data_IF_167487680467
#
_entry.id   IF_167487680467
#
_cell.length_a   1.000
_cell.length_b   1.000
_cell.length_c   1.000
_cell.angle_alpha   90.00
_cell.angle_beta   90.00
_cell.angle_gamma   90.00
#
_symmetry.space_group_name_H-M   'P 1'
#
loop_
_entity.id
_entity.type
_entity.pdbx_description
1 polymer ?
#
# COMPACT_ATOMS: atom_id res chain seq x y z
N UNK A 1 -0.79 -31.07 -20.89
CA UNK A 1 -0.17 -30.23 -20.31
C UNK A 1 -1.21 -29.30 -19.41
N UNK A 2 -1.56 -29.35 -18.43
CA UNK A 2 -2.59 -29.03 -17.39
C UNK A 2 -1.98 -27.27 -16.98
N UNK A 3 -2.51 -26.25 -17.54
CA UNK A 3 -2.41 -25.11 -16.70
C UNK A 3 -3.31 -25.01 -15.55
N UNK A 4 -2.42 -24.74 -14.71
CA UNK A 4 -2.84 -24.76 -13.34
C UNK A 4 -3.86 -23.15 -13.03
N UNK A 5 -5.24 -23.42 -12.67
CA UNK A 5 -5.71 -22.58 -12.62
C UNK A 5 -5.60 -21.75 -11.64
N UNK A 6 -4.71 -20.50 -11.12
CA UNK A 6 -4.58 -19.66 -10.90
C UNK A 6 -5.94 -19.32 -9.64
N UNK A 7 -6.50 -19.95 -8.42
CA UNK A 7 -7.05 -19.74 -7.78
C UNK A 7 -7.16 -18.02 -7.20
N UNK A 8 -8.42 -17.15 -8.19
CA UNK A 8 -8.64 -15.87 -7.72
C UNK A 8 -9.45 -16.02 -6.47
N UNK A 9 -8.81 -16.49 -5.50
CA UNK A 9 -9.09 -16.28 -4.11
C UNK A 9 -9.36 -14.44 -3.86
N UNK A 10 -10.89 -14.29 -4.20
CA UNK A 10 -11.38 -12.81 -3.12
C UNK A 10 -10.57 -12.85 -2.23
N UNK A 11 -9.84 -11.47 -2.40
CA UNK A 11 -9.18 -11.16 -0.72
C UNK A 11 -9.78 -10.01 -0.80
N UNK A 12 -10.59 -10.03 0.26
CA UNK A 12 -11.78 -9.01 0.40
C UNK A 12 -10.70 -7.42 0.95
N UNK A 13 -9.58 -7.73 1.31
CA UNK A 13 -8.61 -6.71 1.97
C UNK A 13 -7.29 -6.92 1.52
N UNK A 14 -6.78 -6.06 1.10
CA UNK A 14 -5.49 -6.03 1.02
C UNK A 14 -4.07 -4.89 1.44
N UNK A 15 -2.96 -4.97 1.60
CA UNK A 15 -1.66 -4.46 1.92
C UNK A 15 -0.94 -4.07 0.62
N UNK A 16 -0.37 -3.21 0.18
CA UNK A 16 -0.09 -2.93 -1.23
C UNK A 16 1.60 -2.84 -1.13
N UNK A 17 2.60 -3.10 -1.57
CA UNK A 17 3.91 -2.42 -1.62
C UNK A 17 4.67 -2.67 -3.35
N UNK A 18 4.82 -1.54 -3.97
CA UNK A 18 5.28 -1.36 -4.88
C UNK A 18 7.07 -0.64 -4.73
N UNK A 19 7.54 -1.61 -4.33
CA UNK A 19 9.01 -0.94 -4.58
C UNK A 19 10.23 -1.61 -5.91
N UNK A 20 10.73 -0.66 -6.87
CA UNK A 20 11.77 -1.52 -7.37
C UNK A 20 13.15 -2.32 -6.70
N UNK A 21 13.15 -1.96 -5.42
CA UNK A 21 14.51 -2.58 -4.95
C UNK A 21 13.70 -3.82 -4.59
N UNK A 22 14.26 -5.08 -4.49
CA UNK A 22 13.66 -6.38 -4.13
C UNK A 22 13.67 -6.50 -2.55
N UNK A 23 14.93 -6.36 -2.06
CA UNK A 23 15.55 -6.27 -1.25
C UNK A 23 14.25 -5.68 0.30
N UNK A 24 14.48 -4.06 -0.19
CA UNK A 24 13.62 -3.34 0.24
C UNK A 24 11.75 -3.61 0.62
N UNK A 25 10.94 -4.20 -0.74
CA UNK A 25 10.01 -4.37 -1.26
C UNK A 25 9.96 -5.81 -0.41
N UNK A 26 11.00 -7.02 0.00
CA UNK A 26 10.42 -7.80 0.27
C UNK A 26 10.30 -7.47 2.06
N UNK A 27 11.15 -6.51 2.67
CA UNK A 27 11.05 -6.19 4.40
C UNK A 27 9.90 -5.51 4.57
N UNK A 28 9.52 -4.79 3.68
CA UNK A 28 8.34 -4.33 4.07
C UNK A 28 7.21 -4.90 4.03
N UNK A 29 6.57 -6.10 3.00
CA UNK A 29 5.93 -7.04 3.01
C UNK A 29 5.77 -7.94 4.27
N UNK A 30 7.34 -8.27 4.49
CA UNK A 30 7.38 -9.50 5.68
C UNK A 30 7.04 -8.76 7.24
N UNK A 31 7.21 -7.09 7.05
CA UNK A 31 7.09 -6.10 8.22
C UNK A 31 5.21 -6.00 8.10
N UNK A 32 4.86 -5.60 7.17
CA UNK A 32 3.62 -5.92 7.18
C UNK A 32 2.65 -6.85 7.43
N UNK A 33 2.92 -8.05 7.54
CA UNK A 33 3.00 -9.60 7.62
C UNK A 33 3.23 -9.73 9.26
N UNK A 34 4.30 -9.43 9.69
CA UNK A 34 4.94 -9.53 11.15
C UNK A 34 3.73 -8.69 12.13
N UNK A 35 3.22 -7.63 11.80
CA UNK A 35 2.14 -6.66 12.33
C UNK A 35 0.66 -7.57 12.68
N UNK A 36 0.81 -8.30 11.20
CA UNK A 36 -0.94 -8.83 10.96
C UNK A 36 -0.59 -10.00 10.35
N UNK A 37 -0.96 -10.89 11.27
CA UNK A 37 -0.62 -12.59 11.06
C UNK A 37 -1.23 -12.82 9.57
N UNK A 38 -2.40 -12.24 9.52
CA UNK A 38 -3.51 -12.62 8.35
C UNK A 38 -3.83 -11.62 7.50
N UNK A 39 -2.34 -10.38 7.30
CA UNK A 39 -2.71 -9.55 6.20
C UNK A 39 -1.89 -10.54 4.94
N UNK A 40 -2.76 -10.12 3.77
CA UNK A 40 -2.56 -10.74 2.48
C UNK A 40 -2.07 -9.21 1.68
N UNK A 41 -0.98 -9.40 1.48
CA UNK A 41 0.08 -8.57 1.00
C UNK A 41 0.34 -8.94 -0.63
N UNK A 42 -0.04 -7.83 -1.77
CA UNK A 42 0.45 -7.80 -2.94
C UNK A 42 1.74 -7.02 -2.98
N UNK A 43 2.63 -7.82 -3.10
CA UNK A 43 4.29 -6.83 -3.20
C UNK A 43 4.93 -6.95 -4.99
N UNK A 44 4.84 -6.18 -5.40
CA UNK A 44 5.15 -5.83 -6.93
C UNK A 44 6.23 -4.80 -7.07
N UNK A 45 6.94 -5.01 -8.42
CA UNK A 45 8.34 -4.05 -8.47
C UNK A 45 7.71 -3.57 -8.95
N UNK A 46 6.74 -2.66 -9.63
CA UNK A 46 6.60 -1.81 -10.98
C UNK A 46 4.41 -2.10 -10.78
N UNK A 47 4.17 -0.38 -11.01
CA UNK A 47 2.92 -0.21 -11.22
C UNK A 47 1.81 -1.03 -11.78
N UNK A 48 2.94 -1.81 -13.00
CA UNK A 48 1.66 -2.27 -14.04
C UNK A 48 1.79 -3.45 -13.72
N UNK A 49 2.39 -4.34 -12.87
CA UNK A 49 2.15 -5.81 -12.39
C UNK A 49 1.20 -5.86 -11.45
N UNK A 50 1.53 -4.51 -9.94
CA UNK A 50 0.12 -4.32 -9.39
C UNK A 50 -1.11 -4.26 -9.80
N UNK A 51 -1.37 -3.39 -10.77
CA UNK A 51 -2.52 -3.27 -11.28
C UNK A 51 -3.44 -4.21 -11.68
N UNK A 52 -2.16 -5.58 -12.53
CA UNK A 52 -3.21 -6.47 -12.51
C UNK A 52 -3.67 -7.27 -11.81
N UNK A 53 -2.99 -7.45 -10.34
CA UNK A 53 -3.22 -8.18 -9.41
C UNK A 53 -4.75 -7.26 -7.97
N UNK A 54 -4.11 -5.91 -8.36
CA UNK A 54 -4.96 -5.49 -7.33
C UNK A 54 -6.28 -4.94 -8.30
N UNK A 55 -6.27 -5.19 -9.54
CA UNK A 55 -8.07 -5.38 -10.01
C UNK A 55 -9.03 -6.09 -9.56
N UNK A 56 -8.71 -7.06 -8.89
CA UNK A 56 -9.35 -8.22 -9.00
C UNK A 56 -9.65 -8.15 -6.69
N UNK A 57 -9.02 -7.54 -6.35
CA UNK A 57 -9.59 -7.52 -4.78
C UNK A 57 -10.57 -6.71 -4.51
N UNK A 58 -10.81 -6.58 -3.53
CA UNK A 58 -12.18 -6.00 -2.67
C UNK A 58 -11.77 -4.08 -2.68
N UNK A 59 -11.11 -4.49 -1.71
CA UNK A 59 -10.33 -3.01 -0.82
C UNK A 59 -8.90 -3.31 -0.93
N UNK A 60 -8.32 -1.59 -0.89
CA UNK A 60 -6.98 -1.85 -0.11
C UNK A 60 -6.67 -0.88 1.01
N UNK A 61 -6.57 -1.72 2.05
CA UNK A 61 -6.01 -1.06 3.54
C UNK A 61 -5.08 -0.13 3.41
N UNK A 62 -3.96 0.03 2.68
CA UNK A 62 -2.98 0.83 2.46
C UNK A 62 -1.91 0.34 1.33
N UNK A 63 -0.96 1.15 0.32
CA UNK A 63 -0.29 1.26 -0.48
C UNK A 63 1.02 1.82 0.00
N UNK A 64 2.02 0.94 0.01
CA UNK A 64 3.31 1.75 0.26
C UNK A 64 3.77 1.95 -1.67
N UNK A 65 4.31 2.90 -1.98
CA UNK A 65 4.54 3.13 -3.35
C UNK A 65 5.65 3.68 -3.29
N UNK A 66 6.92 3.32 -4.14
CA UNK A 66 8.07 3.99 -4.19
C UNK A 66 7.91 4.94 -5.75
N UNK A 67 7.25 6.41 -5.85
CA UNK A 67 7.07 7.14 -6.63
C UNK A 67 7.32 8.39 -6.70
N UNK A 68 7.32 9.26 -7.61
CA UNK A 68 7.51 10.63 -7.69
C UNK A 68 5.64 10.81 -7.43
N UNK A 69 5.20 12.02 -6.52
CA UNK A 69 4.11 12.30 -6.28
C UNK A 69 3.39 12.65 -7.87
N UNK A 70 4.05 13.51 -8.53
CA UNK A 70 3.54 14.49 -9.64
C UNK A 70 2.96 12.75 -10.92
N UNK A 71 4.08 11.82 -11.07
CA UNK A 71 3.76 11.06 -11.49
C UNK A 71 2.39 9.93 -10.83
N UNK A 72 2.62 9.42 -9.51
CA UNK A 72 1.60 9.09 -8.88
C UNK A 72 0.26 9.76 -9.61
N UNK A 73 -0.10 10.62 -8.70
CA UNK A 73 -1.45 11.62 -9.13
C UNK A 73 -1.73 11.42 -10.56
N UNK A 74 -1.36 10.95 -11.09
CA UNK A 74 -1.77 11.01 -12.83
C UNK A 74 -1.83 9.17 -13.28
N UNK A 75 -1.32 8.56 -12.68
CA UNK A 75 -1.47 7.13 -12.59
C UNK A 75 -2.86 6.13 -12.29
N UNK A 76 -2.97 5.11 -13.09
CA UNK A 76 -4.06 4.18 -13.26
C UNK A 76 -4.51 3.71 -11.74
N UNK A 77 -3.35 3.45 -11.51
CA UNK A 77 -2.82 2.54 -9.95
C UNK A 77 -3.18 3.65 -8.80
N UNK A 78 -3.03 5.16 -9.24
CA UNK A 78 -3.51 6.02 -8.14
C UNK A 78 -4.71 6.23 -7.97
N UNK A 79 -5.58 5.95 -9.13
CA UNK A 79 -7.16 6.01 -9.59
C UNK A 79 -8.03 4.48 -8.61
N UNK A 80 -7.27 3.40 -8.92
CA UNK A 80 -7.91 2.46 -8.45
C UNK A 80 -7.60 2.23 -6.85
N UNK A 81 -6.78 3.19 -6.33
CA UNK A 81 -6.31 2.78 -4.91
C UNK A 81 -7.27 3.51 -4.35
N UNK A 82 -7.79 4.90 -4.83
CA UNK A 82 -8.18 5.62 -4.30
C UNK A 82 -9.93 5.20 -4.43
N UNK A 83 -10.05 4.52 -5.31
CA UNK A 83 -11.77 3.89 -5.45
C UNK A 83 -12.02 3.17 -4.47
N UNK A 84 -10.54 1.95 -4.75
CA UNK A 84 -10.45 1.11 -3.21
C UNK A 84 -10.59 1.29 -1.99
N UNK A 85 -10.42 2.32 -1.56
CA UNK A 85 -10.55 2.75 -0.34
C UNK A 85 -9.10 3.14 0.31
N UNK A 86 -7.79 2.82 -0.67
CA UNK A 86 -6.62 2.72 -0.19
C UNK A 86 -6.34 4.29 0.34
N UNK A 87 -5.31 3.83 1.65
CA UNK A 87 -4.09 4.96 2.00
C UNK A 87 -3.08 4.47 1.18
N UNK A 88 -2.55 5.94 1.21
CA UNK A 88 -1.06 6.11 -0.02
C UNK A 88 0.07 6.49 1.13
N UNK A 89 1.32 5.99 1.14
CA UNK A 89 2.09 6.58 1.55
C UNK A 89 3.21 6.10 0.21
N UNK A 90 3.64 7.63 -0.16
CA UNK A 90 4.88 7.54 -1.03
C UNK A 90 6.45 7.21 -0.45
N UNK A 91 7.24 6.88 -1.36
CA UNK A 91 8.20 6.86 -0.76
C UNK A 91 9.51 7.06 -1.74
N UNK A 92 10.77 7.26 -1.79
CA UNK A 92 11.54 7.56 -2.63
C UNK A 92 12.08 9.54 -2.83
N UNK A 93 12.72 9.55 -3.39
CA UNK A 93 13.77 11.01 -3.66
C UNK A 93 13.08 12.34 -3.78
N UNK A 94 11.81 11.88 -4.63
CA UNK A 94 10.61 12.84 -5.28
C UNK A 94 9.80 12.63 -3.90
N UNK A 95 9.55 11.73 -3.30
CA UNK A 95 8.11 11.65 -2.66
C UNK A 95 8.90 12.27 -1.45
N UNK A 96 10.21 12.04 -0.81
CA UNK A 96 10.39 12.81 -0.04
C UNK A 96 10.79 14.60 0.04
N UNK A 97 11.00 14.84 -0.91
CA UNK A 97 11.43 16.41 -1.51
C UNK A 97 9.90 17.08 -1.43
N UNK A 98 8.82 16.46 -2.11
CA UNK A 98 7.44 16.91 -2.63
C UNK A 98 6.46 16.63 -2.26
N UNK A 99 6.45 15.32 -1.87
CA UNK A 99 5.31 14.50 -0.99
C UNK A 99 4.13 15.07 -0.06
N UNK A 100 4.86 15.47 0.91
CA UNK A 100 4.03 16.13 2.05
C UNK A 100 3.59 17.94 1.31
N UNK A 101 4.41 18.54 0.54
CA UNK A 101 3.72 19.37 -0.15
C UNK A 101 2.25 19.52 -0.70
N UNK A 102 2.44 18.42 -1.43
CA UNK A 102 1.42 17.38 -2.51
C UNK A 102 0.56 16.75 -1.49
N UNK A 103 0.14 16.91 -0.28
CA UNK A 103 -0.48 16.27 0.78
C UNK A 103 -0.42 14.77 0.53
N UNK A 104 0.21 14.53 0.22
CA UNK A 104 0.75 12.45 0.48
C UNK A 104 1.02 12.63 1.79
N UNK A 105 1.03 11.65 2.47
CA UNK A 105 1.98 10.76 3.73
C UNK A 105 3.43 10.14 2.87
N UNK A 106 4.29 10.63 3.52
CA UNK A 106 6.20 10.21 2.81
C UNK A 106 6.51 9.50 4.08
N UNK A 107 6.81 7.93 3.88
CA UNK A 107 8.17 7.49 4.28
C UNK A 107 9.55 7.90 3.89
N UNK A 108 10.35 8.29 5.01
CA UNK A 108 11.59 9.32 4.55
C UNK A 108 12.63 7.97 4.58
N UNK A 109 13.58 8.15 3.96
CA UNK A 109 14.87 7.07 4.27
C UNK A 109 16.09 7.83 4.90
N UNK A 110 16.31 7.13 5.80
CA UNK A 110 16.63 5.99 5.77
C UNK A 110 15.08 5.65 7.15
N UNK A 111 14.76 4.67 6.81
CA UNK A 111 12.96 4.55 8.14
C UNK A 111 13.43 3.27 8.65
N UNK A 112 13.47 3.17 9.89
CA UNK A 112 12.98 1.64 10.31
C UNK A 112 11.76 1.12 10.79
N UNK A 113 11.84 0.04 11.15
CA UNK A 113 10.22 -0.74 11.04
C UNK A 113 9.11 0.43 12.27
N UNK A 114 10.23 0.06 12.83
CA UNK A 114 8.75 1.00 14.15
C UNK A 114 8.67 2.23 13.78
N UNK A 115 9.07 3.48 12.62
CA UNK A 115 8.29 4.44 11.89
C UNK A 115 7.87 3.57 11.13
N UNK A 116 7.76 3.16 10.38
CA UNK A 116 6.41 2.41 9.20
C UNK A 116 5.18 1.45 10.66
N UNK A 117 5.67 0.93 11.44
CA UNK A 117 4.80 0.95 12.15
C UNK A 117 3.64 1.89 13.37
N UNK A 118 4.56 3.20 12.91
CA UNK A 118 3.61 4.02 14.05
C UNK A 118 2.57 4.39 12.74
N UNK A 119 3.56 5.22 11.66
CA UNK A 119 2.68 5.59 10.52
C UNK A 119 1.37 4.15 10.32
N UNK A 120 1.16 2.89 10.39
CA UNK A 120 0.26 1.91 10.37
C UNK A 120 -0.45 2.14 11.40
N UNK A 121 -0.20 2.42 12.57
CA UNK A 121 -1.22 2.76 13.97
C UNK A 121 -1.92 3.81 14.25
N UNK A 122 -1.28 5.04 13.56
CA UNK A 122 -2.39 5.85 13.17
C UNK A 122 -3.17 5.63 12.68
N UNK A 123 -3.11 5.16 11.38
CA UNK A 123 -4.36 4.65 10.46
C UNK A 123 -5.30 3.93 10.79
N UNK A 124 -4.75 3.09 11.75
CA UNK A 124 -5.62 1.90 12.17
C UNK A 124 -6.84 2.43 13.06
N UNK A 125 -6.26 3.70 14.01
CA UNK A 125 -7.11 4.06 14.97
C UNK A 125 -7.53 5.48 14.16
N UNK A 126 -7.84 6.13 13.20
CA UNK A 126 -8.50 6.57 12.36
C UNK A 126 -9.62 5.83 11.93
N UNK A 127 -9.03 4.70 11.05
CA UNK A 127 -10.84 3.83 10.84
C UNK A 127 -11.18 2.99 11.96
N UNK A 128 -10.71 3.28 12.97
CA UNK A 128 -11.70 2.68 14.05
C UNK A 128 -12.56 3.88 14.84
N UNK A 129 -12.36 4.83 14.71
CA UNK A 129 -12.65 6.23 15.38
C UNK A 129 -14.09 6.43 14.30
N UNK A 130 -13.64 6.48 12.89
CA UNK A 130 -15.01 6.58 11.86
C UNK A 130 -16.02 5.28 12.36
N UNK A 131 -15.37 4.14 12.10
CA UNK A 131 -16.75 3.27 12.65
C UNK A 131 -17.51 3.37 13.50
N UNK A 132 -16.81 3.93 14.97
CA UNK A 132 -17.75 3.98 16.35
C UNK A 132 -18.54 5.35 16.37
N UNK A 133 -18.75 6.37 15.02
CA UNK A 133 -19.03 7.46 14.74
C UNK A 133 -20.16 7.53 14.04
N UNK A 134 -20.15 6.38 13.21
CA UNK A 134 -21.45 5.60 12.55
C UNK A 134 -22.55 4.73 12.85
N UNK A 135 -21.85 4.34 14.26
CA UNK A 135 -22.87 3.29 14.93
C UNK A 135 -24.33 3.97 16.49
N UNK A 136 -23.38 5.45 16.11
CA UNK A 136 -24.23 6.20 17.15
C UNK A 136 -25.10 7.08 16.53
#
# INVERSE_FOLDING_TARGET
MMGKACVVGLYAMVDLVIEPNPLVMMDLAEMLKFEDEHAVVIAESNARAALALVSSVDSIKLALVAAAPADFEKSALAQVIRQKGGKVVLMGAEAEALGEAMGYSVLHRPFSQSQVLAMLGEWRKQRQGTKNAELR
#
